data_IF_786272676578
#
_entry.id   IF_786272676578
#
_cell.length_a   1.000
_cell.length_b   1.000
_cell.length_c   1.000
_cell.angle_alpha   90.00
_cell.angle_beta   90.00
_cell.angle_gamma   90.00
#
_symmetry.space_group_name_H-M   'P 1'
#
loop_
_entity.id
_entity.type
_entity.pdbx_description
1 polymer ?
#
# COMPACT_ATOMS: atom_id res chain seq x y z
N UNK A 1 -67.10 0.24 -9.58
CA UNK A 1 -65.32 -0.70 -9.04
C UNK A 1 -64.65 0.42 -7.79
N UNK A 2 -64.29 -0.28 -7.00
CA UNK A 2 -63.27 0.42 -6.13
C UNK A 2 -61.81 0.30 -6.10
N UNK A 3 -61.17 1.34 -6.70
CA UNK A 3 -59.89 1.30 -6.50
C UNK A 3 -59.18 1.30 -5.45
N UNK A 4 -59.07 0.11 -4.72
CA UNK A 4 -57.83 0.05 -3.55
C UNK A 4 -56.83 0.72 -3.95
N UNK A 5 -56.37 2.09 -3.06
CA UNK A 5 -55.27 2.91 -3.22
C UNK A 5 -54.39 1.88 -1.91
N UNK A 6 -53.76 0.92 -2.45
CA UNK A 6 -52.21 0.46 -2.11
C UNK A 6 -51.57 1.56 -1.29
N UNK A 7 -51.42 2.17 -0.82
CA UNK A 7 -50.57 2.94 0.04
C UNK A 7 -49.33 2.12 0.48
N UNK A 8 -48.28 1.86 -0.53
CA UNK A 8 -47.20 1.20 0.33
C UNK A 8 -46.21 2.64 1.26
N UNK A 9 -46.92 2.28 2.47
CA UNK A 9 -45.82 3.34 3.25
C UNK A 9 -44.36 2.46 3.33
N UNK A 10 -43.58 3.08 2.86
CA UNK A 10 -41.83 2.80 3.11
C UNK A 10 -41.68 3.29 4.39
N UNK A 11 -41.30 2.67 5.93
CA UNK A 11 -41.14 2.92 6.51
C UNK A 11 -39.52 3.22 6.43
N UNK A 12 -39.18 4.06 6.13
CA UNK A 12 -37.80 4.90 6.59
C UNK A 12 -37.63 4.92 8.16
N UNK A 13 -37.19 3.35 8.10
CA UNK A 13 -36.14 3.68 9.79
C UNK A 13 -34.99 4.73 10.28
N UNK A 14 -35.65 5.71 10.46
CA UNK A 14 -34.38 6.49 10.85
C UNK A 14 -33.46 5.97 11.91
N UNK A 15 -32.56 5.87 10.82
CA UNK A 15 -30.93 5.11 11.75
C UNK A 15 -30.91 6.27 13.31
N UNK A 16 -30.56 5.49 14.26
CA UNK A 16 -30.29 6.22 15.76
C UNK A 16 -29.53 7.12 15.21
N UNK A 17 -29.33 8.28 15.20
CA UNK A 17 -27.74 8.92 15.33
C UNK A 17 -26.89 9.05 16.43
N UNK A 18 -27.13 8.12 17.71
CA UNK A 18 -26.32 7.43 18.57
C UNK A 18 -25.79 6.03 18.88
N UNK A 19 -26.30 5.52 17.79
CA UNK A 19 -25.90 3.96 17.66
C UNK A 19 -24.75 3.92 16.77
N UNK A 20 -23.71 3.65 18.32
CA UNK A 20 -22.29 3.41 17.96
C UNK A 20 -21.69 1.98 16.46
N UNK A 21 -21.58 2.46 15.84
CA UNK A 21 -21.03 1.69 14.33
C UNK A 21 -20.12 0.87 14.40
N UNK A 22 -19.98 -0.07 15.41
CA UNK A 22 -19.06 -0.60 15.90
C UNK A 22 -18.37 -1.39 14.51
N UNK A 23 -17.23 -0.80 14.28
CA UNK A 23 -16.56 -1.78 12.86
C UNK A 23 -15.83 -3.01 13.19
N UNK A 24 -15.82 -3.73 12.33
CA UNK A 24 -14.66 -5.18 12.37
C UNK A 24 -13.27 -4.39 12.61
N UNK A 25 -12.51 -5.50 13.48
CA UNK A 25 -11.15 -5.16 13.69
C UNK A 25 -10.81 -5.69 12.95
N UNK A 26 -9.37 -5.23 12.12
CA UNK A 26 -9.21 -5.84 11.38
C UNK A 26 -7.30 -6.03 11.46
N UNK A 27 -6.52 -6.55 11.13
CA UNK A 27 -5.00 -6.66 12.08
C UNK A 27 -4.59 -7.51 10.27
N UNK A 28 -2.98 -6.78 10.18
CA UNK A 28 -2.51 -7.92 9.14
C UNK A 28 -1.89 -9.18 9.46
N UNK A 29 -1.74 -10.08 9.74
CA UNK A 29 -1.15 -11.24 10.11
C UNK A 29 -0.09 -11.57 8.72
N UNK A 30 1.20 -12.15 8.99
CA UNK A 30 2.23 -12.56 8.37
C UNK A 30 3.68 -12.59 8.26
N UNK A 31 4.25 -12.88 7.46
CA UNK A 31 5.54 -12.98 8.00
C UNK A 31 6.47 -11.88 8.59
N UNK A 32 6.10 -11.28 8.21
CA UNK A 32 6.33 -9.38 8.76
C UNK A 32 6.54 -9.55 10.70
N UNK A 33 5.50 -10.66 11.67
CA UNK A 33 5.06 -10.40 12.68
C UNK A 33 4.48 -11.79 13.19
N UNK A 34 5.74 -12.87 12.55
CA UNK A 34 5.07 -14.12 13.07
C UNK A 34 4.21 -14.51 13.09
N UNK A 35 3.03 -14.28 12.00
CA UNK A 35 1.40 -14.56 12.05
C UNK A 35 0.89 -14.10 13.16
N UNK A 36 1.10 -12.94 13.38
CA UNK A 36 0.36 -12.92 15.26
C UNK A 36 -1.14 -12.03 14.50
N UNK A 37 -2.20 -12.56 14.54
CA UNK A 37 -3.22 -11.81 14.16
C UNK A 37 -3.57 -10.91 15.18
N UNK A 38 -3.14 -10.41 16.22
CA UNK A 38 -3.05 -9.04 16.88
C UNK A 38 -1.99 -8.56 17.15
N UNK A 39 -1.11 -8.24 16.56
CA UNK A 39 0.31 -7.39 16.83
C UNK A 39 0.31 -6.50 15.88
N UNK A 40 -0.50 -6.75 14.65
CA UNK A 40 -0.51 -5.46 13.66
C UNK A 40 -2.12 -4.83 13.06
N UNK A 41 -2.55 -4.32 14.37
CA UNK A 41 -3.85 -3.71 14.01
C UNK A 41 -3.94 -2.51 13.13
N UNK A 42 -4.97 -2.64 12.51
CA UNK A 42 -5.47 -1.34 11.99
C UNK A 42 -5.86 -0.37 12.79
N UNK A 43 -5.55 0.86 12.42
CA UNK A 43 -6.32 2.27 13.11
C UNK A 43 -7.49 2.50 12.10
N UNK A 44 -8.98 3.12 12.52
CA UNK A 44 -9.67 2.75 11.64
C UNK A 44 -9.66 4.92 11.45
N UNK A 45 -9.79 5.24 10.77
CA UNK A 45 -9.81 6.83 9.99
C UNK A 45 -11.42 7.51 11.06
N UNK A 46 -10.99 8.38 11.30
CA UNK A 46 -12.13 9.58 12.03
C UNK A 46 -13.63 9.58 10.90
N UNK A 47 -13.15 8.89 10.06
CA UNK A 47 -14.33 8.76 9.31
C UNK A 47 -15.32 7.83 8.92
N UNK A 48 -14.75 6.86 9.67
CA UNK A 48 -14.74 5.21 9.68
C UNK A 48 -15.38 4.57 8.62
N UNK A 49 -14.65 5.30 7.56
CA UNK A 49 -14.64 4.37 5.96
C UNK A 49 -13.83 3.55 5.81
N UNK A 50 -12.33 4.06 6.47
CA UNK A 50 -10.78 3.25 6.29
C UNK A 50 -10.30 2.71 8.10
N UNK A 51 -9.50 2.24 7.54
CA UNK A 51 -8.44 1.66 8.18
C UNK A 51 -7.02 1.95 7.87
N UNK A 52 -5.79 2.17 8.54
CA UNK A 52 -4.37 1.81 8.23
C UNK A 52 -3.77 0.95 9.10
N UNK A 53 -2.74 0.37 8.44
CA UNK A 53 -1.61 0.72 9.26
C UNK A 53 -0.12 0.15 8.22
N UNK A 54 0.67 1.26 9.37
CA UNK A 54 2.06 1.08 9.08
C UNK A 54 3.02 0.38 9.66
N UNK A 55 3.93 -0.68 8.77
CA UNK A 55 4.53 -1.57 8.95
C UNK A 55 6.18 -1.16 8.02
N UNK A 56 6.92 -1.38 8.99
CA UNK A 56 8.40 -1.48 8.76
C UNK A 56 8.70 -3.10 7.93
N UNK A 57 9.09 -2.93 6.55
CA UNK A 57 9.87 -3.83 5.75
C UNK A 57 11.04 -4.07 6.04
N UNK A 58 11.89 -5.08 5.53
CA UNK A 58 13.42 -5.24 4.95
C UNK A 58 12.63 -5.31 3.60
N UNK A 59 13.93 -5.27 2.60
CA UNK A 59 13.47 -5.90 1.24
C UNK A 59 13.90 -7.06 1.09
N UNK A 60 12.54 -7.69 0.94
CA UNK A 60 12.44 -9.57 0.84
C UNK A 60 10.80 -9.44 0.29
N UNK A 61 9.98 -10.33 0.26
CA UNK A 61 8.80 -10.53 -0.28
C UNK A 61 8.47 -11.43 1.19
N UNK A 62 7.21 -10.89 1.34
CA UNK A 62 6.41 -11.14 2.61
C UNK A 62 5.70 -11.63 2.27
N UNK A 63 5.10 -13.14 2.59
CA UNK A 63 3.29 -13.60 2.86
C UNK A 63 2.51 -12.98 3.62
N UNK A 64 1.58 -13.08 3.97
CA UNK A 64 0.97 -12.08 4.53
C UNK A 64 -1.08 -12.49 4.44
N UNK A 65 -1.84 -11.95 5.38
CA UNK A 65 -3.20 -12.24 5.32
C UNK A 65 -3.83 -11.12 6.14
N UNK A 66 -4.79 -10.87 5.80
CA UNK A 66 -5.71 -9.79 6.57
C UNK A 66 -6.65 -10.74 7.47
N UNK A 67 -6.59 -10.19 8.41
CA UNK A 67 -7.65 -10.67 10.20
C UNK A 67 -8.68 -10.00 10.08
N UNK A 68 -9.63 -10.28 9.88
CA UNK A 68 -11.08 -9.49 10.29
C UNK A 68 -11.98 -10.49 11.37
N UNK A 69 -12.18 -9.19 12.57
CA UNK A 69 -13.24 -10.26 13.71
C UNK A 69 -12.30 -11.87 13.99
N UNK A 70 -10.94 -11.67 14.24
CA UNK A 70 -10.54 -13.21 14.39
C UNK A 70 -10.57 -14.28 13.30
N UNK A 71 -11.25 -13.69 12.55
CA UNK A 71 -11.38 -14.40 10.84
C UNK A 71 -10.43 -14.84 9.75
N UNK A 72 -9.34 -15.44 9.63
CA UNK A 72 -8.93 -15.31 7.87
C UNK A 72 -9.35 -14.82 6.76
N UNK A 73 -9.00 -13.85 6.23
CA UNK A 73 -9.49 -13.67 5.01
C UNK A 73 -8.52 -14.66 3.95
N UNK A 74 -9.52 -15.75 3.53
CA UNK A 74 -8.88 -16.63 2.69
C UNK A 74 -8.81 -16.40 1.61
N UNK A 75 -9.71 -15.88 1.08
CA UNK A 75 -10.24 -15.94 -0.45
C UNK A 75 -9.69 -14.49 -1.21
N UNK A 76 -8.95 -14.70 -2.77
CA UNK A 76 -8.86 -13.71 -3.46
C UNK A 76 -9.70 -12.60 -3.78
N UNK A 77 -10.93 -12.98 -3.90
CA UNK A 77 -12.04 -12.17 -3.90
C UNK A 77 -12.17 -10.89 -2.75
N UNK A 78 -11.83 -11.19 -1.98
CA UNK A 78 -11.87 -10.35 -0.57
C UNK A 78 -10.77 -8.97 -0.21
N UNK A 79 -9.65 -9.41 -1.24
CA UNK A 79 -8.35 -8.57 -1.13
C UNK A 79 -8.47 -7.67 -2.74
N UNK A 80 -8.95 -7.01 -3.14
CA UNK A 80 -8.79 -6.32 -4.51
C UNK A 80 -7.56 -5.27 -4.85
N UNK A 81 -7.18 -6.05 -5.77
CA UNK A 81 -5.73 -5.50 -6.54
C UNK A 81 -6.22 -4.05 -6.69
N UNK A 82 -6.12 -2.93 -5.89
CA UNK A 82 -6.11 -1.85 -6.38
C UNK A 82 -4.95 -1.02 -5.82
N UNK A 83 -4.36 -0.58 -7.31
CA UNK A 83 -3.18 0.72 -7.56
C UNK A 83 -2.26 -0.28 -7.02
N UNK A 84 -1.62 -1.58 -6.51
CA UNK A 84 -0.34 -1.81 -5.92
C UNK A 84 0.02 -2.89 -7.03
N UNK A 85 1.15 -2.93 -7.77
CA UNK A 85 1.58 -3.65 -8.78
C UNK A 85 2.31 -4.52 -7.88
N UNK A 86 2.95 -4.57 -7.24
CA UNK A 86 3.40 -5.32 -6.22
C UNK A 86 2.91 -6.10 -5.35
N UNK A 87 1.69 -6.57 -5.18
CA UNK A 87 0.91 -7.55 -4.25
C UNK A 87 0.26 -8.60 -5.29
N UNK A 88 0.81 -9.30 -5.42
CA UNK A 88 0.36 -10.80 -5.84
C UNK A 88 -0.21 -12.11 -4.59
N UNK A 89 -0.80 -12.97 -5.46
CA UNK A 89 -1.86 -13.95 -4.70
C UNK A 89 -1.14 -15.60 -5.02
N UNK A 90 -0.20 -15.91 -4.27
CA UNK A 90 0.29 -17.27 -4.53
C UNK A 90 -1.20 -18.30 -3.97
N UNK A 91 -1.18 -18.94 -5.28
CA UNK A 91 -2.18 -19.96 -4.70
C UNK A 91 -0.88 -21.50 -4.61
N UNK A 92 -1.53 -21.66 -3.23
CA UNK A 92 -0.82 -22.81 -3.19
C UNK A 92 -1.47 -24.22 -3.47
N UNK A 93 -1.34 -24.74 -3.91
CA UNK A 93 -2.48 -26.78 -4.29
C UNK A 93 -3.22 -26.51 -3.23
N UNK A 94 -4.13 -26.26 -3.07
CA UNK A 94 -5.76 -26.90 -2.86
C UNK A 94 -6.13 -25.94 -1.50
N UNK A 95 -6.02 -25.20 -0.58
CA UNK A 95 -6.74 -24.78 0.41
C UNK A 95 -6.45 -23.23 0.99
N UNK A 96 -5.14 -23.08 0.73
CA UNK A 96 -4.97 -21.53 1.58
C UNK A 96 -4.10 -20.43 0.56
N UNK A 97 -4.94 -19.52 -0.06
CA UNK A 97 -4.44 -18.24 -0.47
C UNK A 97 -3.69 -17.08 0.35
N UNK A 98 -2.18 -17.42 0.68
CA UNK A 98 -1.54 -15.97 0.82
C UNK A 98 -1.20 -14.68 0.37
N UNK A 99 -1.68 -13.98 0.53
CA UNK A 99 -1.14 -12.74 -0.27
C UNK A 99 0.36 -11.92 -0.19
N UNK A 100 0.90 -12.16 -1.01
CA UNK A 100 2.80 -11.66 -1.02
C UNK A 100 2.88 -10.28 -1.42
N UNK A 101 3.36 -9.56 -1.09
CA UNK A 101 4.12 -7.89 -0.87
C UNK A 101 5.42 -8.70 -1.09
N UNK A 102 5.68 -7.88 -2.41
CA UNK A 102 7.08 -7.49 -2.89
C UNK A 102 8.09 -6.21 -2.52
N UNK A 103 8.97 -6.11 -1.86
CA UNK A 103 9.36 -4.74 -0.72
C UNK A 103 10.60 -4.84 -1.32
N UNK A 104 10.45 -4.55 -2.65
CA UNK A 104 12.06 -3.98 -3.34
C UNK A 104 13.09 -3.16 -2.49
N UNK A 105 12.32 -2.03 -1.72
CA UNK A 105 13.62 -1.25 -0.49
C UNK A 105 12.90 -1.35 0.87
N UNK A 106 14.23 -1.41 1.36
CA UNK A 106 13.56 -0.92 3.04
C UNK A 106 13.14 0.22 3.56
N UNK A 107 11.63 -0.03 4.05
CA UNK A 107 11.06 1.33 4.29
C UNK A 107 9.58 1.01 5.44
N UNK A 108 9.08 2.10 5.32
CA UNK A 108 7.76 2.31 6.07
C UNK A 108 6.90 2.06 4.57
N UNK A 109 5.97 0.46 4.77
CA UNK A 109 4.66 0.06 3.77
C UNK A 109 3.48 0.55 4.52
N UNK A 110 2.64 1.43 4.02
CA UNK A 110 1.50 1.83 4.81
C UNK A 110 0.45 0.97 3.91
N UNK A 111 -0.70 -0.10 4.94
CA UNK A 111 -1.91 -0.61 4.46
C UNK A 111 -3.08 0.25 4.96
N UNK A 112 -4.29 0.13 3.72
CA UNK A 112 -5.36 0.84 3.74
C UNK A 112 -6.20 0.03 3.86
N UNK A 113 -6.70 -0.55 4.58
CA UNK A 113 -8.49 -1.13 4.32
C UNK A 113 -9.58 -0.22 4.31
N UNK A 114 -10.24 -0.71 3.27
CA UNK A 114 -11.49 -0.25 3.00
C UNK A 114 -12.93 -1.12 3.12
N UNK A 115 -13.44 -0.51 4.63
CA UNK A 115 -14.47 -1.44 5.16
C UNK A 115 -15.55 -1.74 4.18
N UNK A 116 -15.90 -0.59 3.16
CA UNK A 116 -17.26 -1.14 2.33
C UNK A 116 -17.34 -2.42 1.55
N UNK A 117 -16.04 -2.26 0.42
CA UNK A 117 -15.47 -3.20 -0.30
C UNK A 117 -14.86 -4.39 0.14
N UNK A 118 -14.40 -3.93 1.18
CA UNK A 118 -13.41 -4.90 1.11
C UNK A 118 -11.83 -5.08 0.83
N UNK A 119 -11.48 -3.65 0.75
CA UNK A 119 -10.23 -3.44 -0.65
C UNK A 119 -9.37 -3.59 0.67
N UNK A 120 -7.84 -4.29 -0.05
CA UNK A 120 -6.60 -3.54 0.21
C UNK A 120 -5.57 -2.88 -0.57
N UNK A 121 -5.13 -1.71 -0.25
CA UNK A 121 -4.61 -0.72 -0.81
C UNK A 121 -3.13 -0.67 0.10
N UNK A 122 -1.55 -0.52 -0.82
CA UNK A 122 -0.53 -0.34 0.02
C UNK A 122 0.24 0.38 -0.69
N UNK A 123 0.21 1.75 0.17
CA UNK A 123 1.76 2.84 -0.20
C UNK A 123 3.00 2.30 0.39
N UNK A 124 3.53 2.64 -0.48
CA UNK A 124 5.25 2.29 -0.82
C UNK A 124 6.20 3.22 -0.06
N UNK A 125 6.82 3.27 0.66
CA UNK A 125 7.58 4.15 0.66
C UNK A 125 8.60 5.13 -0.69
N UNK A 126 8.48 6.17 -0.39
CA UNK A 126 9.05 7.40 -1.19
C UNK A 126 10.52 6.82 -1.46
N UNK A 127 11.03 6.08 -2.13
CA UNK A 127 12.53 6.24 -2.27
C UNK A 127 13.01 7.63 -2.58
N UNK A 128 13.31 8.36 -1.80
CA UNK A 128 13.92 9.75 -2.20
C UNK A 128 15.12 9.66 -3.13
N UNK A 129 14.94 9.83 -4.10
CA UNK A 129 15.95 10.01 -4.94
C UNK A 129 17.32 9.92 -4.38
N UNK A 130 18.31 9.24 -4.09
CA UNK A 130 19.65 9.49 -3.99
C UNK A 130 19.59 10.01 -2.92
N UNK A 131 19.63 10.07 -1.66
CA UNK A 131 20.20 11.22 -1.08
C UNK A 131 21.57 11.48 -1.87
N UNK A 132 21.85 12.91 -2.06
CA UNK A 132 23.20 13.48 -2.62
C UNK A 132 24.11 12.72 -2.16
N UNK A 133 24.44 11.77 -2.82
CA UNK A 133 25.85 11.38 -3.10
C UNK A 133 27.13 12.67 -3.10
N UNK A 134 26.58 13.17 -1.49
CA UNK A 134 27.57 14.28 -1.31
C UNK A 134 28.61 14.53 -3.01
N UNK A 135 28.35 15.22 -3.67
CA UNK A 135 28.82 15.17 -4.81
C UNK A 135 30.11 15.48 -4.28
N UNK A 136 31.43 15.12 -4.65
CA UNK A 136 33.01 14.94 -4.71
C UNK A 136 33.00 16.63 -4.93
N UNK A 137 32.98 17.97 -4.38
CA UNK A 137 33.78 19.10 -4.55
C UNK A 137 34.25 19.33 -6.00
N UNK A 138 34.98 18.22 -6.62
CA UNK A 138 35.64 18.25 -7.83
C UNK A 138 34.96 17.67 -8.76
N UNK A 139 34.02 17.15 -8.66
CA UNK A 139 33.11 16.75 -9.62
C UNK A 139 31.95 17.48 -10.16
N UNK A 140 31.56 17.90 -11.48
CA UNK A 140 30.62 18.97 -11.50
C UNK A 140 30.05 18.45 -12.90
N UNK A 141 28.31 18.20 -13.46
CA UNK A 141 27.76 17.94 -14.59
C UNK A 141 26.96 19.05 -14.87
N UNK A 142 27.59 19.29 -16.27
CA UNK A 142 26.83 20.77 -17.15
C UNK A 142 25.82 20.05 -18.11
N UNK A 143 25.22 20.65 -19.09
CA UNK A 143 24.45 20.41 -19.97
C UNK A 143 25.03 21.72 -20.90
N UNK A 144 26.04 21.86 -22.18
CA UNK A 144 26.05 22.69 -22.79
C UNK A 144 25.87 22.37 -24.50
N UNK A 145 24.77 23.29 -25.13
CA UNK A 145 24.24 22.57 -26.64
C UNK A 145 23.73 21.34 -26.83
N UNK A 146 22.96 20.86 -25.85
CA UNK A 146 22.37 19.45 -25.50
C UNK A 146 23.05 17.91 -25.36
N UNK A 147 24.36 18.72 -25.15
CA UNK A 147 25.41 17.39 -24.46
C UNK A 147 25.57 17.73 -23.23
N UNK A 148 25.76 16.83 -22.21
CA UNK A 148 26.37 16.17 -21.67
C UNK A 148 27.70 16.68 -20.63
N UNK A 149 28.55 16.97 -20.17
CA UNK A 149 29.79 17.44 -19.79
C UNK A 149 29.91 16.75 -18.17
N UNK A 150 30.94 16.28 -18.22
CA UNK A 150 31.44 16.18 -16.65
C UNK A 150 32.85 16.85 -16.25
N UNK A 151 33.04 17.62 -15.80
CA UNK A 151 34.18 18.13 -14.77
C UNK A 151 34.16 17.51 -13.61
N UNK A 152 35.29 16.48 -14.01
CA UNK A 152 36.53 16.29 -12.50
C UNK A 152 37.75 16.17 -12.80
N UNK A 153 37.99 17.27 -10.98
CA UNK A 153 38.97 17.56 -11.28
C UNK A 153 39.82 18.83 -12.27
N UNK A 154 38.74 19.66 -12.74
CA UNK A 154 38.84 20.78 -13.68
C UNK A 154 39.74 20.04 -15.10
N UNK A 155 39.11 18.97 -15.21
CA UNK A 155 39.14 18.57 -16.81
C UNK A 155 37.71 18.35 -17.29
N UNK A 156 37.51 18.85 -18.14
CA UNK A 156 36.06 18.45 -18.79
C UNK A 156 35.94 16.96 -19.71
N UNK A 157 35.37 16.14 -19.44
CA UNK A 157 34.75 15.15 -20.31
C UNK A 157 33.26 15.01 -20.75
N UNK A 158 33.33 14.58 -21.88
CA UNK A 158 31.76 14.05 -22.40
C UNK A 158 31.65 13.07 -22.35
N UNK A 159 30.24 12.67 -22.71
CA UNK A 159 29.52 11.71 -21.93
C UNK A 159 30.30 9.86 -22.79
N UNK A 160 31.45 10.24 -23.80
CA UNK A 160 32.12 8.98 -23.66
C UNK A 160 33.42 8.66 -22.94
N UNK A 161 33.35 9.68 -21.86
CA UNK A 161 35.00 9.36 -21.11
C UNK A 161 35.97 10.24 -21.81
N UNK A 162 35.43 10.84 -22.75
CA UNK A 162 36.87 12.06 -23.61
C UNK A 162 37.09 12.96 -23.64
N UNK A 163 38.20 13.34 -23.36
CA UNK A 163 38.21 14.84 -22.77
C UNK A 163 38.29 15.80 -23.43
N UNK A 164 37.40 17.18 -23.46
CA UNK A 164 37.32 18.16 -24.32
C UNK A 164 37.94 19.76 -24.02
N UNK A 165 38.65 20.17 -24.75
CA UNK A 165 39.01 21.70 -24.62
C UNK A 165 38.17 22.49 -24.57
#
# INVERSE_FOLDING_TARGET
AALDNISAQATLTQKDPNQEVKLPVVALAGEMNEWSTTATPFVAAADSLTASVAVKLQAQTYAFKVVVDNSWLSNLTEITRNACSNIFFDVLDGEETNAKIVADVAGTYTFVWTYADKTLSVTFPTVSAVEDVQADSHTKKFIRNGQLYIIRDGVQFNILGQVTK
#
